data_IF_297655373074
#
_entry.id   IF_297655373074
#
_cell.length_a   1.000
_cell.length_b   1.000
_cell.length_c   1.000
_cell.angle_alpha   90.00
_cell.angle_beta   90.00
_cell.angle_gamma   90.00
#
_symmetry.space_group_name_H-M   'P 1'
#
loop_
_entity.id
_entity.type
_entity.pdbx_description
1 polymer ?
#
# COMPACT_ATOMS: atom_id res chain seq x y z
N UNK A 1 9.31 33.87 21.51
CA UNK A 1 9.22 32.56 22.14
C UNK A 1 8.47 31.25 21.14
N UNK A 2 7.43 31.40 19.88
CA UNK A 2 7.04 30.49 19.53
C UNK A 2 7.98 29.81 18.77
N UNK A 3 9.41 29.96 18.09
CA UNK A 3 10.82 29.79 17.38
C UNK A 3 11.22 28.05 18.26
N UNK A 4 11.29 28.45 19.61
CA UNK A 4 12.44 27.73 20.98
C UNK A 4 11.17 26.13 20.75
N UNK A 5 9.98 26.82 20.47
CA UNK A 5 8.74 25.17 21.00
C UNK A 5 9.03 24.71 19.81
N UNK A 6 9.08 25.32 18.43
CA UNK A 6 9.37 24.52 17.36
C UNK A 6 10.49 23.52 17.27
N UNK A 7 12.06 24.43 17.61
CA UNK A 7 13.20 23.69 17.95
C UNK A 7 12.96 22.58 19.09
N UNK A 8 12.66 22.63 20.40
CA UNK A 8 12.07 21.38 20.88
C UNK A 8 11.49 20.60 20.73
N UNK A 9 10.69 20.57 19.76
CA UNK A 9 9.62 19.36 19.46
C UNK A 9 10.36 18.53 18.44
N UNK A 10 11.45 19.31 17.64
CA UNK A 10 12.18 19.02 16.46
C UNK A 10 13.32 18.18 17.73
N UNK A 11 14.11 18.53 18.42
CA UNK A 11 15.09 17.79 19.20
C UNK A 11 14.52 16.54 20.01
N UNK A 12 13.16 16.89 19.91
CA UNK A 12 12.56 15.84 21.22
C UNK A 12 12.10 14.18 20.26
N UNK A 13 12.10 14.41 18.83
CA UNK A 13 11.79 13.49 17.63
C UNK A 13 13.18 13.00 17.46
N UNK A 14 14.48 13.53 17.53
CA UNK A 14 15.81 13.09 17.29
C UNK A 14 16.40 12.15 17.97
N UNK A 15 16.28 12.61 19.44
CA UNK A 15 16.87 12.00 20.34
C UNK A 15 16.41 10.49 21.16
N UNK A 16 15.98 9.78 20.28
CA UNK A 16 15.62 8.47 20.15
C UNK A 16 16.30 7.61 18.98
N UNK A 17 17.56 8.10 18.82
CA UNK A 17 18.46 7.52 18.06
C UNK A 17 19.21 5.98 18.67
N UNK A 18 18.51 4.95 18.57
CA UNK A 18 18.65 3.69 19.03
C UNK A 18 17.81 2.59 19.12
N UNK A 19 16.42 2.67 18.25
CA UNK A 19 15.82 1.53 18.37
C UNK A 19 15.42 1.28 16.96
N UNK A 20 15.83 0.26 16.11
CA UNK A 20 15.57 -0.01 14.29
C UNK A 20 14.60 -0.36 14.77
N UNK A 21 13.50 -0.50 15.57
CA UNK A 21 11.84 -1.16 15.67
C UNK A 21 10.99 0.27 15.52
N UNK A 22 11.59 1.78 16.00
CA UNK A 22 11.08 2.98 16.38
C UNK A 22 10.76 3.21 14.54
N UNK A 23 12.48 3.39 14.11
CA UNK A 23 12.84 3.66 12.78
C UNK A 23 11.73 2.70 11.63
N UNK A 24 11.63 1.86 11.56
CA UNK A 24 10.43 1.00 11.02
C UNK A 24 9.45 1.10 11.18
N UNK A 25 8.70 1.68 12.89
CA UNK A 25 7.03 1.94 12.83
C UNK A 25 7.10 3.16 11.87
N UNK A 26 7.79 4.06 11.92
CA UNK A 26 7.29 5.37 11.51
C UNK A 26 7.58 5.43 10.01
N UNK A 27 8.51 4.76 9.08
CA UNK A 27 8.72 3.88 8.01
C UNK A 27 7.33 3.19 7.42
N UNK A 28 6.88 2.15 8.28
CA UNK A 28 5.40 2.01 8.26
C UNK A 28 4.33 2.94 8.06
N UNK A 29 4.25 4.09 9.17
CA UNK A 29 3.38 4.78 8.96
C UNK A 29 2.92 5.92 8.38
N UNK A 30 4.62 5.93 7.66
CA UNK A 30 4.66 7.10 6.05
C UNK A 30 4.06 6.29 4.84
N UNK A 31 4.59 4.78 4.74
CA UNK A 31 4.08 4.39 3.50
C UNK A 31 2.69 3.86 3.97
N UNK A 32 2.13 3.34 4.83
CA UNK A 32 0.95 3.01 4.97
C UNK A 32 -0.39 3.76 4.51
N UNK A 33 -0.65 5.14 4.78
CA UNK A 33 -1.58 5.82 4.03
C UNK A 33 -1.65 6.19 2.68
N UNK A 34 -0.72 5.93 2.05
CA UNK A 34 -0.73 5.98 0.27
C UNK A 34 -1.21 4.51 -0.36
N UNK A 35 -0.21 3.90 0.73
CA UNK A 35 -0.78 2.01 0.07
C UNK A 35 -2.31 1.98 0.36
N UNK A 36 -2.75 2.04 1.52
CA UNK A 36 -3.84 1.85 1.64
C UNK A 36 -4.65 2.66 0.97
N UNK A 37 -4.76 4.13 0.70
CA UNK A 37 -4.90 4.41 -0.69
C UNK A 37 -5.52 3.93 -1.94
N UNK A 38 -4.12 3.55 -2.35
CA UNK A 38 -4.02 2.54 -3.30
C UNK A 38 -4.66 1.21 -3.41
N UNK A 39 -4.72 0.35 -2.45
CA UNK A 39 -5.54 -0.56 -2.05
C UNK A 39 -6.71 -0.52 -2.04
N UNK A 40 -7.66 0.57 -1.75
CA UNK A 40 -8.90 1.27 -2.01
C UNK A 40 -9.07 1.35 -3.26
N UNK A 41 -8.20 1.80 -3.91
CA UNK A 41 -8.66 2.21 -5.35
C UNK A 41 -8.32 1.36 -6.45
N UNK A 42 -7.71 0.22 -6.27
CA UNK A 42 -7.65 -1.03 -6.73
C UNK A 42 -8.47 -2.10 -6.68
N UNK A 43 -8.61 -2.14 -5.09
CA UNK A 43 -9.81 -3.19 -5.35
C UNK A 43 -11.31 -3.01 -6.06
N UNK A 44 -12.14 -2.29 -6.47
CA UNK A 44 -13.00 -2.20 -7.27
C UNK A 44 -12.59 -2.36 -9.14
N UNK A 45 -11.71 -2.33 -9.39
CA UNK A 45 -10.90 -2.56 -10.28
C UNK A 45 -10.30 -3.97 -11.12
N UNK A 46 -9.52 -4.82 -9.91
CA UNK A 46 -9.80 -5.79 -9.11
C UNK A 46 -11.31 -6.85 -9.03
N UNK A 47 -12.17 -5.95 -8.61
CA UNK A 47 -13.27 -6.77 -8.84
C UNK A 47 -14.19 -6.80 -9.85
N UNK A 48 -14.12 -5.89 -10.57
CA UNK A 48 -14.72 -5.94 -11.77
C UNK A 48 -13.67 -7.01 -13.02
N UNK A 49 -12.39 -6.98 -13.20
CA UNK A 49 -11.29 -7.80 -13.85
C UNK A 49 -11.58 -9.09 -12.97
N UNK A 50 -11.47 -9.30 -11.89
CA UNK A 50 -12.23 -10.93 -11.23
C UNK A 50 -13.33 -11.63 -11.60
N UNK A 51 -14.22 -10.78 -11.39
CA UNK A 51 -15.80 -10.99 -12.10
C UNK A 51 -15.69 -11.37 -13.73
N UNK A 52 -14.81 -10.61 -14.54
CA UNK A 52 -14.80 -11.10 -16.25
C UNK A 52 -13.86 -12.28 -16.11
N UNK A 53 -12.73 -12.78 -15.12
CA UNK A 53 -12.36 -13.97 -15.45
C UNK A 53 -12.26 -14.99 -14.89
N UNK A 54 -13.42 -15.07 -14.03
CA UNK A 54 -13.96 -16.26 -13.24
C UNK A 54 -14.19 -16.91 -14.11
N UNK A 55 -14.73 -17.15 -15.10
CA UNK A 55 -15.66 -18.17 -16.19
C UNK A 55 -14.83 -18.33 -16.84
N UNK A 56 -13.49 -18.06 -16.71
CA UNK A 56 -11.79 -18.36 -17.72
C UNK A 56 -10.69 -19.28 -17.03
N UNK A 57 -11.19 -18.69 -15.54
CA UNK A 57 -10.23 -19.43 -14.62
C UNK A 57 -10.43 -20.93 -13.90
N UNK A 58 -12.36 -20.69 -14.05
CA UNK A 58 -12.89 -22.04 -13.32
C UNK A 58 -13.08 -23.16 -14.45
N UNK A 59 -12.57 -22.74 -15.85
CA UNK A 59 -13.03 -24.18 -17.11
C UNK A 59 -11.99 -24.94 -16.66
N UNK A 60 -11.31 -24.98 -16.05
CA UNK A 60 -10.60 -26.50 -15.85
C UNK A 60 -9.24 -26.63 -16.32
N UNK A 61 -8.14 -25.12 -17.04
CA UNK A 61 -7.24 -24.80 -17.85
C UNK A 61 -6.05 -24.18 -16.72
N UNK A 62 -6.93 -23.59 -15.69
CA UNK A 62 -5.69 -22.87 -14.26
C UNK A 62 -5.53 -23.87 -13.35
N UNK A 63 -3.93 -24.13 -12.72
CA UNK A 63 -3.58 -24.76 -11.92
C UNK A 63 -4.33 -24.53 -10.96
N UNK A 64 -3.94 -23.08 -10.22
CA UNK A 64 -4.28 -22.25 -9.09
C UNK A 64 -5.01 -20.85 -9.53
N UNK A 65 -6.12 -21.16 -8.78
CA UNK A 65 -7.04 -20.01 -9.36
C UNK A 65 -6.63 -19.08 -8.41
N UNK A 66 -6.60 -19.43 -7.14
CA UNK A 66 -6.54 -18.36 -6.10
C UNK A 66 -5.50 -17.29 -6.21
N UNK A 67 -4.30 -18.20 -6.64
CA UNK A 67 -2.80 -17.65 -7.37
C UNK A 67 -3.12 -16.52 -7.94
N UNK A 68 -3.46 -16.51 -8.98
CA UNK A 68 -3.93 -16.14 -10.02
C UNK A 68 -5.04 -14.73 -9.93
N UNK A 69 -5.97 -15.05 -9.07
CA UNK A 69 -6.26 -13.69 -8.46
C UNK A 69 -5.80 -12.54 -7.52
N UNK A 70 -4.80 -13.41 -6.77
CA UNK A 70 -3.75 -12.38 -6.05
C UNK A 70 -3.06 -12.01 -6.90
N UNK A 71 -2.52 -12.57 -7.95
CA UNK A 71 -1.71 -11.69 -8.99
C UNK A 71 -2.64 -10.13 -9.52
N UNK A 72 -3.57 -10.69 -10.00
CA UNK A 72 -4.32 -9.66 -10.40
C UNK A 72 -4.98 -8.78 -9.62
N UNK A 73 -4.66 -9.12 -8.31
CA UNK A 73 -5.57 -8.08 -7.43
C UNK A 73 -3.47 -7.19 -7.23
N UNK A 74 -2.88 -7.72 -7.02
CA UNK A 74 -1.56 -6.79 -6.72
C UNK A 74 -1.42 -6.08 -8.32
N UNK A 75 -1.40 -6.81 -9.35
CA UNK A 75 -1.32 -5.56 -10.41
C UNK A 75 -2.17 -4.35 -10.56
N UNK A 76 -3.69 -4.81 -9.78
CA UNK A 76 -4.71 -3.76 -10.00
C UNK A 76 -4.06 -3.07 -8.53
N UNK A 77 -3.28 -2.90 -7.91
CA UNK A 77 -2.83 -2.28 -6.44
C UNK A 77 -1.89 -0.87 -7.29
N UNK A 78 -0.58 -2.40 -7.91
CA UNK A 78 0.45 -1.27 -8.49
C UNK A 78 0.02 -0.24 -9.59
N UNK A 79 -0.84 -0.29 -10.58
CA UNK A 79 -1.49 0.26 -10.71
C UNK A 79 -2.28 1.40 -10.75
N UNK A 80 -2.74 1.04 -9.66
CA UNK A 80 -3.45 2.47 -9.07
C UNK A 80 -2.36 3.18 -8.11
N UNK A 81 -1.36 2.78 -7.29
CA UNK A 81 -0.50 2.90 -6.74
C UNK A 81 0.45 3.77 -8.34
N UNK A 82 0.43 3.64 -8.72
CA UNK A 82 1.06 4.44 -10.18
C UNK A 82 0.44 5.87 -10.27
N UNK A 83 -1.14 5.26 -10.79
CA UNK A 83 -1.64 6.78 -10.54
C UNK A 83 -1.79 7.71 -9.31
N UNK A 84 -1.61 7.72 -8.47
CA UNK A 84 -1.68 8.14 -7.17
C UNK A 84 -0.16 9.11 -7.08
N UNK A 85 0.52 8.25 -7.65
CA UNK A 85 2.13 9.15 -7.38
C UNK A 85 2.35 10.03 -8.54
N UNK A 86 1.54 9.66 -10.01
CA UNK A 86 1.56 10.00 -11.03
C UNK A 86 0.93 11.82 -11.18
N UNK A 87 0.25 12.42 -10.42
CA UNK A 87 -0.76 12.75 -9.79
C UNK A 87 0.04 13.89 -9.09
#
# INVERSE_FOLDING_TARGET
>A
MAHLQRILFVELTFNTSGFPLQDLIVGASIYFPPLFKAVLLGFPVWLIAHRLLRDWMYAGDVWHPLLMDLSLFALAVCMAMMLIVAW
#
